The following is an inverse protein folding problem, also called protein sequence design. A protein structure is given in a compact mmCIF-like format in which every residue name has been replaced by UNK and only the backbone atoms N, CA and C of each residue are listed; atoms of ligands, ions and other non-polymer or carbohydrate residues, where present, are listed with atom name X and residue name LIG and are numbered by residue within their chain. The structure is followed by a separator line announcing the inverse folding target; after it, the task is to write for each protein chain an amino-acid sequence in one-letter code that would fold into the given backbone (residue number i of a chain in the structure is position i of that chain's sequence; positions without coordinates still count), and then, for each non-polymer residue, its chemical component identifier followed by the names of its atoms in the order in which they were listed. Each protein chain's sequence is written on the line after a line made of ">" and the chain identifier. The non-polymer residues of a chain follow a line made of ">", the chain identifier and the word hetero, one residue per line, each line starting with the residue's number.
data_IF_804379327165
#
_entry.id   IF_804379327165
#
_cell.length_a   1.000
_cell.length_b   1.000
_cell.length_c   1.000
_cell.angle_alpha   90.00
_cell.angle_beta   90.00
_cell.angle_gamma   90.00
#
_symmetry.space_group_name_H-M   'P 1'
#
loop_
_entity.id
_entity.type
_entity.pdbx_description
1 polymer ?
#
# COMPACT_ATOMS: atom_id res chain seq x y z
N UNK A 1 14.55 27.55 19.09
CA UNK A 1 14.53 27.83 17.48
C UNK A 1 15.91 26.74 17.19
N UNK A 2 15.34 26.06 16.05
CA UNK A 2 16.51 24.48 16.21
C UNK A 2 17.63 25.26 15.57
N UNK A 3 18.55 25.26 15.66
CA UNK A 3 20.26 25.47 15.15
C UNK A 3 21.16 24.17 14.28
N UNK A 4 19.92 23.92 13.07
CA UNK A 4 20.23 23.11 11.83
C UNK A 4 21.19 23.61 11.12
N UNK A 5 22.10 23.29 11.05
CA UNK A 5 23.79 23.84 10.29
C UNK A 5 23.12 23.84 8.51
N UNK A 6 22.69 22.43 8.40
CA UNK A 6 22.44 21.96 7.44
C UNK A 6 21.54 20.53 7.15
N UNK A 7 20.53 20.60 6.28
CA UNK A 7 19.51 19.11 6.15
C UNK A 7 20.74 18.22 5.66
N UNK A 8 21.66 17.44 5.96
CA UNK A 8 22.46 16.56 5.09
C UNK A 8 21.75 15.26 5.71
N UNK A 9 21.68 14.87 6.87
CA UNK A 9 21.36 13.65 6.91
C UNK A 9 19.57 13.67 7.12
N UNK A 10 19.09 11.51 7.12
CA UNK A 10 17.73 11.60 7.05
C UNK A 10 17.22 11.93 8.69
N UNK A 11 18.20 12.50 9.53
CA UNK A 11 17.97 12.78 10.96
C UNK A 11 16.98 13.79 11.15
N UNK A 12 17.94 14.40 10.14
CA UNK A 12 17.80 16.45 10.40
C UNK A 12 16.28 16.37 9.51
N UNK A 13 15.77 15.81 8.88
CA UNK A 13 14.56 15.97 8.01
C UNK A 13 13.60 15.52 8.98
N UNK A 14 13.63 14.61 9.69
CA UNK A 14 12.81 13.65 10.77
C UNK A 14 12.90 14.82 12.04
N UNK A 15 13.40 15.09 12.34
CA UNK A 15 13.61 16.83 13.26
C UNK A 15 12.51 18.03 12.75
N UNK A 16 13.70 18.56 11.70
CA UNK A 16 12.53 19.24 11.30
C UNK A 16 11.11 18.87 10.99
N UNK A 17 10.69 18.08 10.13
CA UNK A 17 9.72 17.86 9.97
C UNK A 17 8.99 17.44 11.56
N UNK A 18 9.22 17.29 12.06
CA UNK A 18 8.39 17.07 13.56
C UNK A 18 8.16 18.47 14.24
N UNK A 19 9.23 19.34 14.42
CA UNK A 19 8.91 20.77 14.84
C UNK A 19 7.89 21.54 13.95
N UNK A 20 7.70 21.12 12.30
CA UNK A 20 6.72 21.75 11.65
C UNK A 20 5.40 21.47 12.05
N UNK A 21 5.40 20.03 11.79
CA UNK A 21 4.18 19.45 12.14
C UNK A 21 3.26 19.50 13.50
N UNK A 22 4.47 20.28 14.69
CA UNK A 22 4.30 20.85 16.21
C UNK A 22 3.81 22.24 15.84
N UNK A 23 4.24 22.88 14.98
CA UNK A 23 3.14 23.91 14.38
C UNK A 23 2.07 24.18 14.17
N UNK A 24 1.62 22.94 12.73
CA UNK A 24 0.67 23.15 12.10
C UNK A 24 -0.40 22.08 12.55
N UNK A 25 -0.04 21.48 13.31
CA UNK A 25 -0.63 20.13 14.06
C UNK A 25 -1.34 19.27 12.77
N UNK A 26 -2.21 19.52 11.94
CA UNK A 26 -2.32 18.50 11.00
C UNK A 26 -2.67 19.44 9.60
N UNK A 27 -1.97 18.72 8.79
CA UNK A 27 -1.99 19.47 7.28
C UNK A 27 -2.20 18.86 5.53
N UNK A 28 -2.27 18.82 4.62
CA UNK A 28 -2.15 17.96 3.19
C UNK A 28 -0.78 17.94 3.27
N UNK A 29 -0.50 16.66 2.56
CA UNK A 29 1.09 16.44 2.25
C UNK A 29 2.19 17.68 1.66
N UNK A 30 1.18 17.93 0.46
CA UNK A 30 1.56 19.10 -0.15
C UNK A 30 2.04 20.71 0.54
N UNK A 31 0.69 20.76 1.27
CA UNK A 31 0.92 21.93 1.94
C UNK A 31 2.10 21.94 3.15
N UNK A 32 2.28 20.75 3.38
CA UNK A 32 3.59 20.51 4.37
C UNK A 32 4.73 20.78 3.77
N UNK A 33 5.09 19.68 2.38
CA UNK A 33 6.22 20.40 1.56
C UNK A 33 6.47 21.34 1.36
N UNK A 34 5.36 22.01 0.98
CA UNK A 34 5.67 23.80 0.35
C UNK A 34 6.24 24.37 1.91
N UNK A 35 5.56 24.56 3.12
CA UNK A 35 5.85 25.09 4.20
C UNK A 35 7.24 24.57 4.85
N UNK A 36 7.56 23.15 4.32
CA UNK A 36 8.99 22.53 4.44
C UNK A 36 9.84 23.26 3.87
N UNK A 37 9.98 23.73 2.34
CA UNK A 37 11.22 23.92 1.67
C UNK A 37 11.05 25.65 2.22
N UNK A 38 9.48 26.68 1.85
CA UNK A 38 9.62 27.47 2.42
C UNK A 38 10.37 28.01 3.60
N UNK A 39 10.49 26.80 4.56
CA UNK A 39 11.17 27.08 6.19
C UNK A 39 12.14 26.87 5.94
N UNK A 40 12.86 25.88 5.66
CA UNK A 40 14.05 25.06 5.89
C UNK A 40 14.91 25.05 4.41
N UNK A 41 13.81 25.70 3.30
CA UNK A 41 14.77 25.29 1.52
C UNK A 41 16.15 25.70 1.48
N UNK A 42 16.45 26.84 2.08
CA UNK A 42 17.72 27.34 2.45
C UNK A 42 19.00 26.18 2.86
N UNK A 43 18.46 25.28 3.95
CA UNK A 43 19.55 24.39 4.47
C UNK A 43 19.45 23.24 3.54
N UNK A 44 18.85 22.90 2.92
CA UNK A 44 18.59 21.63 2.38
C UNK A 44 19.59 21.86 0.98
N UNK A 45 20.79 20.76 0.81
CA UNK A 45 21.92 20.73 0.38
C UNK A 45 21.31 20.38 -1.14
N UNK A 46 22.40 21.18 -2.25
CA UNK A 46 21.71 21.77 -3.75
C UNK A 46 21.71 20.05 -4.31
N UNK A 47 22.34 18.92 -3.98
CA UNK A 47 22.14 17.63 -4.19
C UNK A 47 20.98 16.98 -4.17
N UNK A 48 20.39 17.39 -2.91
CA UNK A 48 19.20 17.38 -2.68
C UNK A 48 17.74 17.89 -3.83
N UNK A 49 18.06 18.85 -4.46
CA UNK A 49 16.91 19.32 -5.28
C UNK A 49 16.74 18.85 -6.31
N UNK A 50 18.34 17.98 -7.12
CA UNK A 50 17.60 16.83 -7.90
C UNK A 50 16.53 16.30 -8.38
N UNK A 51 15.98 16.23 -9.65
CA UNK A 51 14.65 15.26 -9.89
C UNK A 51 15.59 13.91 -10.27
N UNK A 52 14.83 13.17 -9.53
CA UNK A 52 15.15 11.74 -10.11
C UNK A 52 14.42 11.32 -11.11
N UNK A 53 14.50 10.22 -11.73
CA UNK A 53 14.16 8.90 -12.97
C UNK A 53 12.31 9.27 -13.16
N UNK A 54 12.08 9.30 -11.76
CA UNK A 54 10.85 9.12 -11.54
C UNK A 54 9.93 10.30 -11.26
N UNK A 55 10.65 11.60 -11.36
CA UNK A 55 10.58 12.85 -11.63
C UNK A 55 10.18 13.61 -10.27
N UNK A 56 10.07 12.96 -8.99
CA UNK A 56 10.14 13.42 -7.98
C UNK A 56 11.37 13.87 -7.56
N UNK A 57 11.47 15.20 -6.96
CA UNK A 57 12.51 15.92 -6.36
C UNK A 57 13.41 15.11 -4.67
N UNK A 58 14.55 15.22 -4.49
CA UNK A 58 15.11 14.05 -3.94
C UNK A 58 14.93 14.54 -2.35
N UNK A 59 14.79 15.78 -1.92
CA UNK A 59 14.29 16.18 -0.87
C UNK A 59 13.09 15.68 -0.32
N UNK A 60 12.16 16.04 -1.38
CA UNK A 60 10.81 15.58 -0.98
C UNK A 60 10.53 14.05 -0.29
N UNK A 61 11.04 12.97 -1.42
CA UNK A 61 11.40 12.17 -0.54
C UNK A 61 11.70 11.66 0.22
N UNK A 62 13.25 12.14 0.53
CA UNK A 62 13.63 12.38 1.81
C UNK A 62 12.38 12.65 3.08
N UNK A 63 11.99 13.98 2.74
CA UNK A 63 10.37 14.55 3.83
C UNK A 63 9.85 13.16 4.43
N UNK A 64 9.43 12.61 2.98
CA UNK A 64 8.11 11.19 2.89
C UNK A 64 9.00 9.96 3.95
N UNK A 65 10.48 10.14 3.55
CA UNK A 65 10.84 8.53 4.60
C UNK A 65 11.11 9.05 5.97
N UNK A 66 11.05 10.49 6.04
CA UNK A 66 10.96 10.83 7.48
C UNK A 66 9.86 10.66 8.10
N UNK A 67 8.50 11.25 7.54
CA UNK A 67 7.53 10.82 8.00
C UNK A 67 7.60 9.46 8.12
N UNK A 68 7.29 8.73 7.56
CA UNK A 68 7.47 7.31 7.24
C UNK A 68 8.11 6.23 8.88
N UNK A 69 9.53 7.09 9.14
CA UNK A 69 10.09 6.71 10.30
C UNK A 69 9.29 7.37 11.63
N UNK A 70 9.25 8.57 11.27
CA UNK A 70 7.76 9.36 12.41
C UNK A 70 6.78 8.43 12.76
N UNK A 71 6.26 8.00 12.04
CA UNK A 71 4.86 7.11 11.88
C UNK A 71 5.57 5.92 12.64
N UNK A 72 6.29 5.38 12.25
CA UNK A 72 6.39 3.86 12.71
C UNK A 72 6.98 4.53 14.40
N UNK A 73 7.37 5.20 14.84
CA UNK A 73 7.75 5.63 16.12
C UNK A 73 6.52 5.95 17.10
N UNK A 74 5.36 6.12 16.11
CA UNK A 74 4.01 6.38 16.74
C UNK A 74 4.04 8.45 17.00
N UNK A 75 5.31 9.22 16.39
CA UNK A 75 5.27 10.36 16.44
C UNK A 75 4.60 11.08 15.81
N UNK A 76 3.98 10.84 14.67
CA UNK A 76 3.30 11.17 13.37
C UNK A 76 2.11 9.99 13.03
N UNK A 77 1.03 10.69 12.64
CA UNK A 77 -0.65 10.06 12.47
C UNK A 77 -0.85 10.48 10.84
N UNK A 78 -1.87 10.17 10.44
CA UNK A 78 -2.52 9.86 9.49
C UNK A 78 -3.90 10.24 9.33
N UNK A 79 -4.98 11.54 9.59
CA UNK A 79 -6.35 11.48 9.27
C UNK A 79 -6.97 11.70 8.11
N UNK A 80 -6.24 10.72 6.96
CA UNK A 80 -6.92 10.63 6.02
C UNK A 80 -5.82 10.11 5.04
N UNK A 81 -6.28 9.95 3.62
CA UNK A 81 -5.41 9.92 2.22
C UNK A 81 -4.24 11.65 2.42
N UNK A 82 -3.29 11.58 2.21
CA UNK A 82 -2.47 12.39 2.29
C UNK A 82 -2.47 13.94 3.27
N UNK A 83 -3.26 13.56 4.67
CA UNK A 83 -2.89 14.19 5.60
C UNK A 83 -2.21 13.78 6.76
N UNK A 84 -1.46 14.58 7.09
CA UNK A 84 -0.35 14.42 8.11
C UNK A 84 -0.56 15.06 9.24
N UNK A 85 -0.87 14.54 10.51
CA UNK A 85 -0.54 14.95 11.69
C UNK A 85 0.43 14.52 12.65
N UNK A 86 0.59 15.56 13.78
CA UNK A 86 1.25 15.10 14.81
C UNK A 86 0.38 14.73 15.88
N UNK A 87 0.84 13.15 16.45
CA UNK A 87 0.54 12.45 18.04
C UNK A 87 0.81 13.23 18.99
N UNK A 88 0.23 12.91 20.05
CA UNK A 88 0.62 13.53 21.34
C UNK A 88 1.68 13.10 21.71
N UNK A 89 2.25 12.01 21.20
CA UNK A 89 3.52 11.37 22.16
C UNK A 89 4.63 12.04 21.16
N UNK A 90 4.03 12.82 19.89
CA UNK A 90 5.36 13.58 19.32
C UNK A 90 4.98 15.28 19.63
N UNK A 91 4.03 15.68 20.19
CA UNK A 91 3.84 17.25 21.16
C UNK A 91 4.63 16.94 22.38
N UNK A 92 4.70 15.76 22.76
CA UNK A 92 5.15 15.35 24.08
C UNK A 92 7.15 15.34 23.32
N UNK A 93 7.26 14.75 23.23
CA UNK A 93 8.33 14.82 22.62
C UNK A 93 9.50 16.11 22.07
N UNK A 94 8.54 16.89 21.38
CA UNK A 94 9.10 18.56 21.17
C UNK A 94 9.10 18.99 22.32
N UNK A 95 8.57 18.85 23.55
CA UNK A 95 8.11 19.50 24.84
C UNK A 95 9.39 19.41 25.36
N UNK A 96 9.84 18.03 25.85
CA UNK A 96 10.83 17.09 26.50
C UNK A 96 11.97 17.44 25.58
N UNK A 97 11.85 17.70 24.41
CA UNK A 97 13.30 17.91 23.80
C UNK A 97 13.01 19.34 23.09
N UNK A 98 13.29 20.23 23.28
CA UNK A 98 13.14 21.93 22.45
C UNK A 98 13.85 21.98 21.21
N UNK A 99 15.08 21.39 21.05
CA UNK A 99 15.86 20.95 20.15
C UNK A 99 16.02 20.04 19.37
N UNK A 100 14.96 18.96 19.32
CA UNK A 100 14.81 18.02 18.10
C UNK A 100 14.92 16.80 18.87
N UNK A 101 16.34 16.84 19.80
CA UNK A 101 16.85 15.99 20.14
C UNK A 101 17.24 14.62 19.23
N UNK A 102 18.04 15.38 18.26
CA UNK A 102 18.42 14.45 16.76
C UNK A 102 18.54 12.85 16.93
N UNK A 103 19.85 13.39 17.89
CA UNK A 103 20.35 11.57 18.06
C UNK A 103 19.25 10.91 18.61
N UNK A 104 18.94 11.18 20.04
CA UNK A 104 17.59 10.64 20.54
C UNK A 104 16.67 10.08 19.70
N UNK A 105 16.05 11.01 18.78
CA UNK A 105 15.31 10.58 17.65
C UNK A 105 15.60 9.67 16.93
N UNK A 106 16.55 9.53 16.04
CA UNK A 106 17.32 8.46 15.48
C UNK A 106 17.09 7.26 16.48
N UNK A 107 17.59 6.87 17.32
CA UNK A 107 18.00 5.94 18.32
C UNK A 107 16.18 5.39 18.28
N UNK A 108 15.33 5.92 18.65
CA UNK A 108 13.65 5.86 18.89
C UNK A 108 13.59 5.35 17.57
N UNK A 109 13.73 5.76 16.52
CA UNK A 109 12.82 5.26 15.47
C UNK A 109 13.59 4.17 14.98
N UNK A 110 15.01 4.03 15.23
CA UNK A 110 15.66 2.42 14.58
C UNK A 110 15.22 1.59 15.64
N UNK A 111 14.62 1.47 16.53
CA UNK A 111 13.92 0.53 17.58
C UNK A 111 12.53 0.56 16.89
N UNK A 112 11.77 1.57 16.83
CA UNK A 112 10.27 0.87 16.54
C UNK A 112 10.78 0.48 14.91
N UNK A 113 11.67 0.43 14.26
CA UNK A 113 11.69 -0.17 12.54
C UNK A 113 12.30 -1.68 13.03
N UNK A 114 12.82 -1.78 14.10
CA UNK A 114 13.66 -3.41 14.44
C UNK A 114 12.39 -3.70 15.47
N UNK A 115 11.98 -3.30 15.80
CA UNK A 115 10.59 -3.80 16.54
C UNK A 115 9.68 -4.51 15.33
N UNK A 116 9.19 -3.65 14.71
CA UNK A 116 8.45 -4.11 13.15
C UNK A 116 8.85 -5.14 12.35
N UNK A 117 10.11 -5.07 12.25
CA UNK A 117 10.57 -6.52 11.23
C UNK A 117 11.33 -7.45 12.13
N UNK A 118 10.91 -7.46 13.28
CA UNK A 118 10.80 -8.72 14.28
C UNK A 118 9.72 -9.73 14.50
N UNK A 119 10.36 -11.34 14.71
CA UNK A 119 9.27 -12.25 14.14
C UNK A 119 7.98 -12.09 15.27
N UNK A 120 7.78 -10.93 16.15
CA UNK A 120 7.01 -10.60 17.05
C UNK A 120 6.15 -9.70 16.58
N UNK A 121 6.80 -9.13 15.38
CA UNK A 121 5.82 -7.98 14.78
C UNK A 121 4.55 -8.56 13.98
N UNK A 122 4.66 -9.62 12.91
CA UNK A 122 3.22 -10.39 12.81
C UNK A 122 2.38 -10.49 13.79
N UNK A 123 2.89 -11.13 15.25
CA UNK A 123 1.91 -11.04 16.12
C UNK A 123 1.32 -9.74 16.31
N UNK A 124 1.87 -9.04 16.55
CA UNK A 124 1.65 -7.41 16.97
C UNK A 124 0.33 -7.06 16.30
N UNK A 125 0.84 -6.99 15.10
CA UNK A 125 -0.06 -6.72 13.72
C UNK A 125 -1.44 -7.47 13.56
N UNK A 126 -1.67 -8.89 13.88
CA UNK A 126 -3.04 -9.48 14.45
C UNK A 126 -3.84 -9.17 15.69
N UNK A 127 -2.62 -8.49 17.06
CA UNK A 127 -3.50 -8.09 18.13
C UNK A 127 -3.63 -6.48 18.16
N UNK A 128 -3.24 -5.71 17.05
CA UNK A 128 -3.41 -4.40 16.40
C UNK A 128 -4.93 -4.54 16.07
N UNK A 129 -4.63 -5.39 14.82
CA UNK A 129 -6.06 -5.65 13.91
C UNK A 129 -7.60 -5.98 14.43
N UNK A 130 -7.38 -6.82 16.03
CA UNK A 130 -8.39 -6.86 16.63
C UNK A 130 -8.45 -6.10 17.75
N UNK A 131 -7.10 -4.98 17.86
CA UNK A 131 -7.65 -4.00 19.18
C UNK A 131 -8.33 -3.00 18.25
N UNK A 132 -9.22 -2.90 18.62
CA UNK A 132 -10.35 -1.67 17.99
C UNK A 132 -9.77 0.11 17.62
N UNK A 133 -9.49 -0.51 16.58
CA UNK A 133 -9.00 0.96 16.06
C UNK A 133 -9.75 1.36 16.73
N UNK A 134 -9.17 2.91 17.54
CA UNK A 134 -10.11 4.14 18.69
C UNK A 134 -10.08 4.97 17.61
N UNK A 135 -9.99 4.65 16.14
CA UNK A 135 -11.02 5.74 15.41
C UNK A 135 -12.13 5.97 16.18
N UNK A 136 -12.64 7.22 17.10
CA UNK A 136 -14.45 6.97 17.27
C UNK A 136 -14.82 7.44 15.90
N UNK A 137 -15.00 6.59 15.70
CA UNK A 137 -15.91 5.91 14.60
C UNK A 137 -17.42 6.44 15.15
N UNK A 138 -18.10 7.27 15.04
CA UNK A 138 -19.14 7.75 15.34
C UNK A 138 -19.97 6.63 15.49
N UNK A 139 -20.54 6.29 16.68
CA UNK A 139 -20.67 5.08 17.40
C UNK A 139 -22.44 5.03 16.74
N UNK A 140 -22.18 3.91 16.16
CA UNK A 140 -24.05 3.68 15.42
C UNK A 140 -23.73 3.94 13.72
N UNK A 141 -22.81 4.64 13.07
CA UNK A 141 -22.77 4.71 11.52
C UNK A 141 -22.24 3.28 10.85
N UNK A 142 -23.48 2.93 10.36
CA UNK A 142 -23.11 1.86 9.51
C UNK A 142 -23.38 2.55 7.84
N UNK A 143 -22.90 1.35 6.68
CA UNK A 143 -22.33 1.91 5.36
C UNK A 143 -23.56 1.94 4.69
N UNK A 144 -25.05 1.08 5.07
CA UNK A 144 -25.99 1.35 4.52
C UNK A 144 -26.58 2.53 5.45
N UNK A 145 -26.22 3.30 6.60
CA UNK A 145 -26.89 4.60 6.75
C UNK A 145 -26.48 5.33 6.22
N UNK A 146 -24.93 5.22 5.78
CA UNK A 146 -24.58 6.73 5.01
C UNK A 146 -25.23 6.40 3.62
N UNK A 147 -25.36 5.15 2.49
CA UNK A 147 -25.91 5.17 1.50
C UNK A 147 -27.37 5.61 1.52
N UNK A 148 -28.23 5.47 2.60
CA UNK A 148 -29.34 6.43 2.95
C UNK A 148 -29.15 7.63 2.83
N UNK A 149 -28.57 8.43 3.74
CA UNK A 149 -27.69 9.65 3.74
C UNK A 149 -27.11 10.74 2.25
N UNK A 150 -26.53 9.46 1.68
CA UNK A 150 -26.03 10.11 0.02
C UNK A 150 -27.64 10.14 -1.12
N UNK A 151 -28.42 8.96 -1.10
CA UNK A 151 -29.55 9.17 -1.59
C UNK A 151 -30.20 10.43 -1.07
N UNK A 152 -30.53 11.27 -0.56
CA UNK A 152 -31.02 12.63 -0.05
C UNK A 152 -30.54 13.98 0.13
N UNK A 153 -29.32 13.93 0.51
CA UNK A 153 -27.98 14.82 0.94
C UNK A 153 -27.40 15.27 -1.30
N UNK A 154 -27.29 16.49 -1.38
CA UNK A 154 -26.84 17.14 -2.60
C UNK A 154 -25.06 15.62 -2.56
N UNK A 155 -24.57 15.52 -3.84
CA UNK A 155 -23.00 15.05 -3.52
C UNK A 155 -22.07 15.84 -3.14
N UNK A 156 -22.22 16.96 -3.13
CA UNK A 156 -21.02 17.73 -2.34
C UNK A 156 -21.15 18.03 -1.35
N UNK A 157 -22.32 18.28 -0.99
CA UNK A 157 -22.15 18.14 0.86
C UNK A 157 -21.71 16.76 1.22
N UNK A 158 -22.74 16.08 1.18
CA UNK A 158 -22.18 14.08 1.26
C UNK A 158 -21.19 14.03 1.07
N UNK A 159 -19.64 14.38 0.16
CA UNK A 159 -18.25 14.54 0.07
C UNK A 159 -18.02 15.21 1.01
N UNK A 160 -18.44 16.38 1.36
CA UNK A 160 -17.71 17.60 2.22
C UNK A 160 -17.50 16.37 3.72
N UNK A 161 -18.83 16.13 3.99
CA UNK A 161 -19.35 15.80 5.30
C UNK A 161 -18.91 14.02 5.86
N UNK A 162 -18.99 13.37 4.66
CA UNK A 162 -19.38 12.02 5.23
C UNK A 162 -18.13 11.00 4.32
N UNK A 163 -17.46 11.84 2.77
CA UNK A 163 -17.15 11.26 2.32
C UNK A 163 -15.87 10.38 2.72
N UNK A 164 -14.75 11.02 3.54
CA UNK A 164 -13.86 10.53 4.53
C UNK A 164 -14.94 8.46 5.26
N UNK A 165 -15.66 9.04 5.97
CA UNK A 165 -16.01 7.84 6.66
C UNK A 165 -17.14 6.90 5.62
N UNK A 166 -17.34 6.91 4.64
CA UNK A 166 -18.18 6.55 3.71
C UNK A 166 -16.76 5.88 2.62
N UNK A 167 -15.56 6.19 2.57
CA UNK A 167 -14.84 5.52 1.94
C UNK A 167 -13.76 4.37 3.01
N UNK A 168 -13.67 5.07 3.95
CA UNK A 168 -13.40 3.86 4.95
C UNK A 168 -14.05 2.88 5.53
N UNK A 169 -15.62 2.75 5.69
CA UNK A 169 -16.46 1.75 5.78
C UNK A 169 -16.83 0.81 4.32
N UNK A 170 -16.85 1.97 3.11
CA UNK A 170 -16.53 0.73 1.91
C UNK A 170 -15.17 0.12 1.81
N UNK A 171 -13.92 0.72 1.92
CA UNK A 171 -12.59 0.05 2.21
C UNK A 171 -12.83 -1.02 3.01
N UNK A 172 -13.33 -0.91 4.67
CA UNK A 172 -13.00 -2.24 5.15
C UNK A 172 -14.27 -3.06 4.57
N UNK A 173 -15.14 -3.21 4.27
CA UNK A 173 -15.99 -3.87 3.86
C UNK A 173 -15.78 -4.55 2.31
N UNK A 174 -14.79 -3.85 1.40
CA UNK A 174 -13.53 -4.86 0.46
C UNK A 174 -12.59 -5.57 1.29
N UNK A 175 -12.28 -4.57 1.76
CA UNK A 175 -11.37 -5.53 3.03
C UNK A 175 -11.72 -7.17 3.71
N UNK A 176 -12.75 -7.16 4.16
CA UNK A 176 -13.16 -8.39 4.89
C UNK A 176 -14.02 -9.31 3.43
N UNK A 177 -13.98 -8.80 2.30
CA UNK A 177 -13.92 -9.91 1.21
C UNK A 177 -13.16 -10.24 1.07
N UNK A 178 -11.66 -10.12 0.79
CA UNK A 178 -10.54 -10.38 0.98
C UNK A 178 -10.21 -11.50 1.67
N UNK A 179 -10.22 -12.64 0.86
CA UNK A 179 -9.44 -13.97 1.91
C UNK A 179 -8.16 -13.84 2.46
N UNK A 180 -7.69 -13.54 3.41
CA UNK A 180 -6.05 -13.94 4.17
C UNK A 180 -6.04 -15.06 3.63
N UNK A 181 -5.12 -15.23 3.01
CA UNK A 181 -4.42 -16.34 2.05
C UNK A 181 -2.38 -16.13 2.71
N UNK A 182 -1.77 -16.62 3.14
CA UNK A 182 -0.62 -16.73 3.15
C UNK A 182 0.02 -16.80 1.65
N UNK A 183 1.45 -16.20 1.82
CA UNK A 183 2.56 -16.53 0.76
C UNK A 183 2.75 -17.79 0.54
N UNK A 184 2.67 -18.70 1.36
CA UNK A 184 3.30 -19.89 1.45
C UNK A 184 2.06 -20.91 0.94
N UNK A 185 0.69 -20.82 1.34
CA UNK A 185 -0.05 -20.98 1.25
C UNK A 185 -0.52 -20.99 -0.33
N UNK A 186 -0.45 -19.63 -0.39
CA UNK A 186 -0.74 -19.08 -2.21
C UNK A 186 -0.13 -19.93 -3.00
N UNK A 187 1.48 -20.22 -2.69
CA UNK A 187 2.24 -20.52 -3.29
C UNK A 187 2.16 -22.43 -3.56
N UNK A 188 1.83 -23.07 -2.42
CA UNK A 188 1.11 -24.39 -2.44
C UNK A 188 -0.48 -24.58 -3.47
N UNK A 189 -1.15 -23.70 -3.50
CA UNK A 189 -2.02 -23.83 -4.35
C UNK A 189 -1.81 -23.24 -5.53
N UNK A 190 -0.83 -23.04 -6.17
CA UNK A 190 -0.85 -22.59 -7.16
C UNK A 190 -0.29 -23.38 -8.04
N UNK A 191 1.01 -23.84 -7.37
CA UNK A 191 2.20 -25.61 -7.45
C UNK A 191 1.23 -26.15 -7.72
N UNK A 192 0.02 -26.61 -7.20
CA UNK A 192 -0.93 -28.20 -7.60
C UNK A 192 -1.95 -27.47 -8.55
N UNK A 193 -1.82 -26.40 -9.14
CA UNK A 193 -2.63 -26.19 -9.93
C UNK A 193 -1.30 -26.20 -11.45
N UNK A 194 -0.51 -25.73 -11.26
CA UNK A 194 0.69 -26.03 -12.20
C UNK A 194 1.20 -27.82 -12.58
N UNK A 195 1.04 -28.15 -11.41
CA UNK A 195 1.29 -29.93 -11.46
C UNK A 195 -0.20 -30.90 -12.53
N UNK A 196 -1.45 -29.98 -12.60
CA UNK A 196 -2.61 -30.61 -13.11
C UNK A 196 -1.99 -30.51 -14.86
N UNK A 197 -2.01 -29.03 -14.45
CA UNK A 197 -1.40 -28.16 -16.11
C UNK A 197 -0.85 -29.58 -16.86
N UNK A 198 0.50 -29.66 -15.98
CA UNK A 198 1.45 -30.23 -16.18
C UNK A 198 1.21 -31.74 -17.03
N UNK A 199 0.60 -32.52 -15.84
CA UNK A 199 0.19 -33.77 -16.18
C UNK A 199 -1.09 -34.18 -17.05
N UNK A 200 -2.09 -32.75 -17.62
CA UNK A 200 -2.86 -32.85 -18.33
C UNK A 200 -1.61 -32.93 -20.06
N UNK A 201 -0.76 -31.31 -20.05
CA UNK A 201 -0.68 -31.05 -21.27
C UNK A 201 0.56 -32.83 -21.47
N UNK A 202 1.35 -33.53 -20.74
CA UNK A 202 1.95 -34.56 -20.73
C UNK A 202 1.17 -36.25 -20.91
N UNK A 203 -0.03 -36.25 -20.73
CA UNK A 203 -1.19 -37.07 -20.96
C UNK A 203 -0.82 -38.37 -20.09
N UNK A 204 -0.61 -37.96 -18.63
CA UNK A 204 -0.88 -38.26 -17.36
C UNK A 204 -1.64 -38.02 -16.84
N UNK A 205 -2.94 -36.94 -16.97
CA UNK A 205 -4.04 -37.63 -16.56
C UNK A 205 -4.88 -38.20 -17.57
N UNK A 206 -5.92 -38.67 -17.48
CA UNK A 206 -6.96 -39.58 -18.40
C UNK A 206 -8.27 -38.56 -18.24
N UNK A 207 -8.42 -37.61 -16.91
CA UNK A 207 -9.60 -36.65 -17.06
C UNK A 207 -9.60 -35.55 -18.02
N UNK A 208 -10.50 -35.27 -19.16
CA UNK A 208 -10.37 -34.31 -20.14
C UNK A 208 -10.89 -32.96 -19.16
N UNK A 209 -10.32 -31.77 -19.17
CA UNK A 209 -10.68 -30.42 -18.21
C UNK A 209 -11.86 -30.08 -19.24
N UNK A 210 -12.94 -29.63 -18.31
CA UNK A 210 -13.89 -28.99 -19.11
C UNK A 210 -13.39 -27.70 -19.55
N UNK A 211 -13.89 -26.87 -20.53
CA UNK A 211 -13.52 -25.48 -21.09
C UNK A 211 -13.13 -24.42 -20.35
N UNK A 212 -13.61 -24.26 -19.44
CA UNK A 212 -13.51 -23.06 -18.19
C UNK A 212 -12.48 -23.47 -17.38
N UNK A 213 -12.32 -24.47 -17.00
CA UNK A 213 -10.66 -25.11 -16.40
C UNK A 213 -9.38 -24.62 -17.12
N UNK A 214 -9.57 -25.19 -18.67
CA UNK A 214 -8.70 -24.98 -19.69
C UNK A 214 -8.51 -23.16 -20.06
N UNK A 215 -9.11 -22.63 -19.54
CA UNK A 215 -9.04 -21.07 -19.72
C UNK A 215 -8.56 -20.39 -17.77
N UNK A 216 -9.21 -20.99 -17.37
CA UNK A 216 -8.53 -20.24 -15.68
C UNK A 216 -6.87 -21.14 -15.72
N UNK A 217 -6.66 -22.47 -15.91
CA UNK A 217 -4.86 -22.54 -16.50
C UNK A 217 -4.71 -21.89 -17.60
N UNK A 218 -5.35 -21.49 -18.66
CA UNK A 218 -4.06 -19.99 -19.27
C UNK A 218 -3.96 -19.17 -18.84
N UNK A 219 -5.16 -18.39 -17.87
CA UNK A 219 -4.61 -17.53 -16.76
C UNK A 219 -3.59 -17.39 -15.85
N UNK A 220 -3.82 -18.14 -15.03
CA UNK A 220 -2.83 -18.77 -14.21
C UNK A 220 -1.30 -18.96 -14.84
N UNK A 221 -1.18 -19.75 -16.24
CA UNK A 221 0.23 -19.99 -16.66
C UNK A 221 0.49 -18.52 -17.01
N UNK A 222 0.09 -17.76 -17.80
CA UNK A 222 0.24 -16.52 -17.91
C UNK A 222 0.67 -15.22 -16.92
N UNK A 223 -0.22 -15.47 -15.31
CA UNK A 223 0.20 -14.52 -14.46
C UNK A 223 1.68 -15.32 -13.50
N UNK A 224 1.37 -16.55 -13.99
CA UNK A 224 3.31 -17.17 -13.30
C UNK A 224 3.94 -17.19 -14.34
N UNK A 225 4.53 -16.38 -15.31
CA UNK A 225 5.10 -16.48 -16.46
C UNK A 225 5.38 -18.27 -17.48
N UNK A 226 4.62 -18.72 -17.23
CA UNK A 226 4.78 -20.59 -17.29
C UNK A 226 4.06 -20.21 -19.39
N UNK A 227 4.66 -19.22 -20.10
CA UNK A 227 4.49 -19.00 -21.30
C UNK A 227 4.05 -19.92 -22.33
N UNK A 228 5.17 -21.01 -22.07
CA UNK A 228 4.97 -22.26 -22.99
C UNK A 228 3.91 -23.12 -22.53
N UNK A 229 3.30 -23.71 -21.18
CA UNK A 229 2.37 -24.35 -21.03
C UNK A 229 0.87 -23.18 -21.19
N UNK A 230 1.08 -22.14 -20.87
CA UNK A 230 -0.22 -21.02 -21.60
C UNK A 230 -0.58 -21.23 -22.78
N UNK A 231 0.99 -21.27 -24.19
CA UNK A 231 0.37 -21.34 -25.27
C UNK A 231 -0.05 -22.93 -25.73
N UNK A 232 0.59 -24.33 -25.18
CA UNK A 232 0.32 -25.33 -25.45
C UNK A 232 -1.69 -25.59 -24.77
N UNK A 233 -1.67 -24.92 -23.91
CA UNK A 233 -3.39 -25.02 -23.78
C UNK A 233 -4.31 -24.56 -24.50
N UNK A 234 -3.25 -23.81 -25.63
CA UNK A 234 -4.47 -22.63 -26.33
C UNK A 234 -5.07 -24.40 -27.85
N UNK A 235 -4.23 -24.78 -28.40
CA UNK A 235 -4.59 -26.15 -29.14
C UNK A 235 -6.04 -26.64 -28.78
N UNK A 236 -6.02 -27.33 -27.38
CA UNK A 236 -6.68 -27.75 -26.73
C UNK A 236 -8.23 -27.07 -26.59
N UNK A 237 -7.74 -25.98 -26.84
CA UNK A 237 -9.23 -24.61 -26.72
C UNK A 237 -9.82 -24.46 -28.13
N UNK A 238 -8.52 -24.49 -29.01
CA UNK A 238 -9.38 -24.31 -30.32
C UNK A 238 -10.32 -25.83 -31.03
N UNK A 239 -10.08 -27.21 -30.36
CA UNK A 239 -10.44 -28.05 -30.50
C UNK A 239 -12.02 -27.78 -29.89
N UNK A 240 -12.42 -27.29 -29.04
CA UNK A 240 -14.22 -27.22 -28.37
C UNK A 240 -14.86 -26.38 -29.13
N UNK A 241 -15.74 -26.57 -29.98
CA UNK A 241 -16.46 -25.38 -30.47
C UNK A 241 -17.74 -24.13 -29.79
N UNK A 242 -16.46 -24.07 -28.97
CA UNK A 242 -17.90 -22.96 -27.94
C UNK A 242 -16.63 -21.53 -27.68
N UNK A 243 -17.44 -20.12 -28.62
CA UNK A 243 -16.95 -19.15 -29.28
C UNK A 243 -16.98 -18.15 -27.65
N UNK A 244 -17.76 -18.17 -26.47
CA UNK A 244 -18.09 -16.86 -25.99
C UNK A 244 -16.92 -16.99 -24.59
N UNK A 245 -16.61 -18.10 -23.70
CA UNK A 245 -15.64 -18.11 -22.90
C UNK A 245 -14.20 -17.98 -22.88
N UNK A 246 -13.65 -17.88 -24.82
CA UNK A 246 -12.70 -18.03 -24.83
C UNK A 246 -11.65 -17.10 -25.58
N UNK A 247 -12.57 -16.21 -25.43
CA UNK A 247 -11.57 -14.60 -26.17
C UNK A 247 -10.32 -13.66 -25.18
N UNK A 248 -11.23 -14.46 -24.05
CA UNK A 248 -9.47 -13.35 -23.54
C UNK A 248 -8.69 -14.68 -22.92
N UNK A 249 -8.76 -15.44 -22.26
CA UNK A 249 -7.93 -16.75 -22.61
C UNK A 249 -7.18 -16.95 -23.79
N UNK A 250 -7.30 -16.94 -25.03
CA UNK A 250 -7.05 -16.93 -26.27
C UNK A 250 -6.01 -15.55 -26.64
N UNK A 251 -6.34 -15.03 -26.11
CA UNK A 251 -5.46 -13.71 -26.16
C UNK A 251 -4.15 -14.01 -25.26
N UNK A 252 -4.44 -13.97 -23.98
CA UNK A 252 -3.42 -13.99 -23.29
C UNK A 252 -2.32 -15.16 -24.00
N UNK A 253 -2.83 -16.57 -24.39
CA UNK A 253 -1.97 -17.41 -24.47
C UNK A 253 -1.39 -17.15 -26.09
N UNK A 254 -1.84 -16.14 -26.70
CA UNK A 254 -1.61 -15.60 -28.46
C UNK A 254 -0.63 -15.07 -27.90
N UNK A 255 -0.56 -14.16 -27.07
CA UNK A 255 0.52 -13.13 -26.22
C UNK A 255 1.59 -13.82 -25.58
N UNK A 256 1.44 -15.42 -24.99
CA UNK A 256 2.40 -16.28 -24.44
C UNK A 256 2.79 -17.16 -25.68
N UNK A 257 2.10 -17.22 -26.76
CA UNK A 257 3.18 -17.96 -27.66
C UNK A 257 4.37 -16.97 -28.65
N UNK A 258 3.62 -15.37 -28.25
CA UNK A 258 4.82 -14.58 -29.26
C UNK A 258 6.17 -14.14 -28.31
N UNK A 259 5.58 -14.71 -26.79
CA UNK A 259 7.39 -14.35 -25.79
C UNK A 259 8.06 -15.45 -25.93
N UNK A 260 7.58 -16.90 -26.39
CA UNK A 260 8.05 -17.94 -26.68
C UNK A 260 9.36 -17.73 -27.91
N UNK A 261 8.64 -17.75 -28.69
CA UNK A 261 9.34 -17.45 -29.93
C UNK A 261 9.97 -16.16 -30.37
N UNK A 262 10.49 -15.41 -29.30
CA UNK A 262 11.37 -14.31 -29.61
C UNK A 262 12.89 -14.40 -29.48
#
# INVERSE_FOLDING_TARGET
>A
MIQVASLAGHKDYMVALLHLMGEVKSAQAATVLAQFDKKWGHLIPEVHRDREATGAIRWEKRVRWARQGLTVAGLMGSLGYGVWTITDAGEAWLRDHPDGGRDAMAVLVRQALAEEKGPGAVRRRRASKDAPVTTTASVGMTLDKLERIKSVMPASEFQQDWGYLYDQLVASKRARMITEVTGDELGQRAQRIVRKVQAFLTGKSNEAPAQEVICSWIHICYVLELYREAAALLEYLEEQDEPSLSSYARRLAVASRARVGG
#
